data_IF_319787830706
#
_entry.id   IF_319787830706
#
_cell.length_a   1.000
_cell.length_b   1.000
_cell.length_c   1.000
_cell.angle_alpha   90.00
_cell.angle_beta   90.00
_cell.angle_gamma   90.00
#
_symmetry.space_group_name_H-M   'P 1'
#
loop_
_entity.id
_entity.type
_entity.pdbx_description
1 polymer ?
#
# COMPACT_ATOMS: atom_id res chain seq x y z
N UNK A 1 -8.49 2.60 -22.52
CA UNK A 1 -8.58 3.73 -23.92
C UNK A 1 -9.13 5.32 -23.40
N UNK A 2 -8.65 5.87 -23.76
CA UNK A 2 -9.25 7.09 -23.71
C UNK A 2 -10.29 7.65 -23.88
N UNK A 3 -10.78 6.69 -25.06
CA UNK A 3 -12.34 6.84 -25.53
C UNK A 3 -13.36 5.85 -24.70
N UNK A 4 -12.70 5.08 -23.53
CA UNK A 4 -13.98 4.19 -22.55
C UNK A 4 -14.71 5.32 -21.83
N UNK A 5 -14.46 6.27 -21.63
CA UNK A 5 -15.32 7.90 -20.55
C UNK A 5 -16.16 7.83 -21.03
N UNK A 6 -16.00 8.57 -21.95
CA UNK A 6 -17.69 8.95 -23.06
C UNK A 6 -18.39 7.82 -23.39
N UNK A 7 -17.92 6.90 -24.25
CA UNK A 7 -18.40 5.92 -24.28
C UNK A 7 -19.39 5.11 -22.96
N UNK A 8 -18.96 4.63 -21.79
CA UNK A 8 -19.31 4.72 -20.70
C UNK A 8 -20.59 5.79 -19.78
N UNK A 9 -20.54 7.24 -20.16
CA UNK A 9 -21.54 7.95 -19.58
C UNK A 9 -22.92 7.90 -20.22
N UNK A 10 -22.29 7.22 -21.62
CA UNK A 10 -23.54 7.20 -22.84
C UNK A 10 -24.47 5.52 -22.52
N UNK A 11 -23.50 4.70 -22.67
CA UNK A 11 -23.81 3.32 -22.43
C UNK A 11 -24.58 2.67 -21.14
N UNK A 12 -24.22 3.98 -19.70
CA UNK A 12 -24.17 3.63 -18.17
C UNK A 12 -24.55 4.45 -17.75
N UNK A 13 -26.48 4.77 -17.55
CA UNK A 13 -26.77 5.77 -17.09
C UNK A 13 -26.98 5.10 -15.63
N UNK A 14 -26.88 4.12 -15.25
CA UNK A 14 -26.56 4.08 -13.35
C UNK A 14 -25.75 4.77 -12.86
N UNK A 15 -24.19 5.00 -13.55
CA UNK A 15 -23.21 6.13 -13.21
C UNK A 15 -24.06 7.51 -12.94
N UNK A 16 -23.70 8.19 -11.93
CA UNK A 16 -23.83 10.02 -11.65
C UNK A 16 -22.58 10.57 -12.34
N UNK A 17 -21.55 10.30 -12.07
CA UNK A 17 -20.46 10.82 -12.63
C UNK A 17 -19.50 9.46 -12.75
N UNK A 18 -18.94 10.25 -14.30
CA UNK A 18 -17.74 8.94 -14.84
C UNK A 18 -16.46 10.33 -15.67
N UNK A 19 -15.44 10.49 -14.60
CA UNK A 19 -13.48 10.49 -14.41
C UNK A 19 -12.66 10.05 -15.28
N UNK A 20 -12.47 10.21 -16.11
CA UNK A 20 -11.19 9.88 -16.87
C UNK A 20 -10.22 10.77 -16.15
N UNK A 21 -8.58 9.98 -15.90
CA UNK A 21 -7.50 10.00 -15.18
C UNK A 21 -6.40 9.47 -15.96
N UNK A 22 -4.97 10.53 -16.02
CA UNK A 22 -3.73 10.24 -16.87
C UNK A 22 -2.65 10.13 -16.54
N UNK A 23 -2.39 9.30 -15.56
CA UNK A 23 -1.41 9.65 -14.46
C UNK A 23 0.14 10.04 -15.42
N UNK A 24 1.11 10.23 -14.71
CA UNK A 24 2.11 10.86 -15.59
C UNK A 24 3.46 10.61 -14.08
N UNK A 25 4.21 9.55 -14.10
CA UNK A 25 5.28 8.97 -13.30
C UNK A 25 6.74 9.86 -13.81
N UNK A 26 7.56 9.85 -12.93
CA UNK A 26 8.55 10.74 -13.42
C UNK A 26 8.52 11.99 -14.38
N UNK A 27 7.80 12.50 -13.82
CA UNK A 27 7.14 13.75 -14.56
C UNK A 27 8.00 15.10 -14.19
N UNK A 28 8.91 15.54 -15.27
CA UNK A 28 9.85 16.94 -15.24
C UNK A 28 9.00 18.23 -15.67
N UNK A 29 8.79 18.83 -14.24
CA UNK A 29 7.76 19.97 -14.39
C UNK A 29 8.83 20.75 -14.57
N UNK A 30 8.84 22.25 -14.87
CA UNK A 30 9.89 22.98 -15.35
C UNK A 30 8.89 24.49 -14.92
N UNK A 31 9.61 25.40 -14.39
CA UNK A 31 8.95 26.53 -13.71
C UNK A 31 9.57 28.07 -13.88
N UNK A 32 9.69 28.67 -15.04
CA UNK A 32 9.95 29.57 -15.67
C UNK A 32 10.45 30.81 -14.28
N UNK A 33 12.17 31.23 -14.55
CA UNK A 33 12.21 31.86 -13.76
C UNK A 33 12.45 33.43 -14.33
N UNK A 34 12.44 35.04 -13.92
CA UNK A 34 12.63 35.65 -14.00
C UNK A 34 13.92 36.32 -15.18
N UNK A 35 14.86 35.14 -14.76
CA UNK A 35 16.42 35.63 -15.80
C UNK A 35 16.23 34.61 -16.93
N UNK A 36 15.25 34.32 -17.24
CA UNK A 36 14.97 33.15 -18.52
C UNK A 36 15.09 31.98 -18.26
N UNK A 37 15.54 31.39 -17.50
CA UNK A 37 16.15 30.14 -16.89
C UNK A 37 14.32 29.49 -16.04
N UNK A 38 14.98 28.20 -16.29
CA UNK A 38 13.69 27.25 -16.11
C UNK A 38 14.22 26.33 -14.65
N UNK A 39 13.86 26.72 -13.29
CA UNK A 39 13.92 25.83 -12.45
C UNK A 39 13.21 24.70 -12.39
N UNK A 40 13.88 23.42 -12.30
CA UNK A 40 13.69 21.91 -12.58
C UNK A 40 12.78 20.81 -11.18
N UNK A 41 11.74 20.63 -11.64
CA UNK A 41 11.45 19.64 -10.76
C UNK A 41 10.96 18.56 -11.08
N UNK A 42 11.57 17.23 -10.93
CA UNK A 42 11.43 16.03 -10.73
C UNK A 42 10.31 15.53 -9.79
N UNK A 43 9.08 15.17 -10.49
CA UNK A 43 7.97 14.61 -9.67
C UNK A 43 7.84 12.99 -9.95
N UNK A 44 8.41 11.86 -9.48
CA UNK A 44 8.47 10.87 -9.20
C UNK A 44 6.63 10.35 -9.39
N UNK A 45 6.28 10.99 -8.40
CA UNK A 45 4.37 10.74 -8.81
C UNK A 45 3.73 12.30 -8.31
N UNK A 46 2.71 12.26 -8.84
CA UNK A 46 1.48 13.07 -8.38
C UNK A 46 0.55 14.00 -9.46
N UNK A 47 1.70 13.96 -10.75
CA UNK A 47 0.88 14.54 -11.47
C UNK A 47 0.00 13.69 -12.97
N UNK A 48 -1.04 14.21 -12.77
CA UNK A 48 -2.04 13.69 -13.54
C UNK A 48 -3.34 14.62 -14.50
N UNK A 49 -3.11 13.91 -15.97
CA UNK A 49 -4.04 14.96 -16.45
C UNK A 49 -5.52 14.44 -16.23
N UNK A 50 -6.70 15.45 -16.02
CA UNK A 50 -8.04 14.71 -15.42
C UNK A 50 -8.69 15.83 -16.42
N UNK A 51 -10.48 15.22 -15.88
CA UNK A 51 -11.57 16.01 -16.08
C UNK A 51 -12.03 16.88 -14.79
N UNK A 52 -12.75 18.13 -15.12
CA UNK A 52 -13.45 18.95 -14.08
C UNK A 52 -14.10 17.89 -13.33
N UNK A 53 -15.00 16.87 -13.20
CA UNK A 53 -15.61 16.00 -12.76
C UNK A 53 -14.97 15.31 -11.83
N UNK A 54 -14.17 15.04 -11.66
CA UNK A 54 -12.76 14.32 -10.86
C UNK A 54 -13.51 15.01 -9.02
N UNK A 55 -13.39 16.43 -8.77
CA UNK A 55 -13.63 17.14 -8.04
C UNK A 55 -15.44 16.57 -7.53
N UNK A 56 -16.13 16.55 -8.46
CA UNK A 56 -17.45 15.42 -7.94
C UNK A 56 -16.95 13.89 -7.49
N UNK A 57 -16.10 13.12 -7.97
CA UNK A 57 -16.03 11.88 -7.44
C UNK A 57 -15.20 11.82 -6.57
N UNK A 58 -13.71 12.97 -6.23
CA UNK A 58 -13.25 12.78 -5.10
C UNK A 58 -13.03 14.07 -4.55
N UNK A 59 -13.57 14.33 -3.06
CA UNK A 59 -14.39 14.94 -2.11
C UNK A 59 -12.80 15.70 -2.00
N UNK A 60 -12.08 17.20 -2.76
CA UNK A 60 -11.06 17.90 -2.27
C UNK A 60 -11.46 19.44 -2.14
N UNK A 61 -10.79 20.01 -1.19
CA UNK A 61 -11.92 21.39 -1.07
C UNK A 61 -10.67 22.29 -1.74
N UNK A 62 -11.10 22.86 -2.45
CA UNK A 62 -10.46 24.20 -3.40
C UNK A 62 -10.07 25.45 -2.45
N UNK A 63 -8.70 25.71 -2.27
CA UNK A 63 -8.65 26.94 -1.09
C UNK A 63 -8.33 28.06 -1.68
N UNK A 64 -8.04 28.20 -3.14
CA UNK A 64 -7.82 29.49 -4.28
C UNK A 64 -8.48 29.45 -5.53
N UNK A 65 -9.03 29.89 -5.73
CA UNK A 65 -9.65 29.89 -7.16
C UNK A 65 -10.70 28.91 -7.55
N UNK A 66 -11.26 28.34 -8.58
CA UNK A 66 -12.41 27.45 -9.16
C UNK A 66 -11.40 26.27 -10.03
N UNK A 67 -11.77 25.28 -9.21
CA UNK A 67 -10.60 24.58 -9.64
C UNK A 67 -11.41 23.75 -10.39
N UNK A 68 -12.91 23.23 -10.71
CA UNK A 68 -13.71 22.73 -11.84
C UNK A 68 -13.37 23.54 -13.16
N UNK A 69 -13.44 24.94 -12.78
CA UNK A 69 -13.64 25.93 -14.01
C UNK A 69 -12.03 25.78 -14.74
N UNK A 70 -11.13 25.49 -13.92
CA UNK A 70 -9.50 25.47 -14.60
C UNK A 70 -9.34 24.39 -15.21
N UNK A 71 -10.02 23.10 -14.80
CA UNK A 71 -10.09 21.64 -15.69
C UNK A 71 -10.49 21.99 -17.30
N UNK A 72 -11.87 22.78 -17.23
CA UNK A 72 -12.26 23.02 -18.37
C UNK A 72 -11.71 23.82 -19.33
N UNK A 73 -10.78 24.43 -19.12
CA UNK A 73 -10.21 25.37 -20.26
C UNK A 73 -9.02 24.66 -20.54
N UNK A 74 -8.61 24.42 -21.96
CA UNK A 74 -7.19 23.91 -22.19
C UNK A 74 -6.04 24.49 -21.69
N UNK A 75 -4.85 24.19 -21.14
CA UNK A 75 -3.63 24.69 -20.79
C UNK A 75 -3.43 25.16 -19.57
N UNK A 76 -4.80 24.86 -18.62
CA UNK A 76 -4.68 25.32 -17.60
C UNK A 76 -4.55 23.89 -16.21
N UNK A 77 -4.04 24.30 -15.27
CA UNK A 77 -3.87 23.37 -14.24
C UNK A 77 -4.41 23.65 -12.70
N UNK A 78 -4.05 22.63 -11.55
CA UNK A 78 -4.62 23.00 -10.02
C UNK A 78 -3.82 22.54 -9.41
N UNK A 79 -3.36 22.83 -8.59
CA UNK A 79 -2.21 22.66 -7.87
C UNK A 79 -2.51 22.43 -6.35
N UNK A 80 -1.70 21.75 -5.54
CA UNK A 80 -1.90 21.36 -4.11
C UNK A 80 -0.76 22.25 -3.65
N UNK A 81 -1.30 22.62 -2.01
CA UNK A 81 -0.80 23.36 -0.96
C UNK A 81 0.80 23.46 -1.27
N UNK A 82 0.76 21.93 -1.12
CA UNK A 82 2.26 21.65 -0.81
C UNK A 82 3.25 22.03 -2.30
N UNK A 83 2.65 21.40 -2.97
CA UNK A 83 3.50 21.64 -4.65
C UNK A 83 3.20 23.44 -5.08
N UNK A 84 2.26 23.96 -4.71
CA UNK A 84 2.08 25.70 -4.61
C UNK A 84 4.06 26.25 -3.63
N UNK A 85 4.01 25.54 -2.64
CA UNK A 85 4.97 26.04 -2.00
C UNK A 85 6.47 25.64 -2.56
N UNK A 86 6.42 24.21 -2.49
CA UNK A 86 7.31 23.77 -3.58
C UNK A 86 8.04 24.36 -4.49
N UNK A 87 7.13 25.09 -5.52
CA UNK A 87 7.47 25.31 -7.50
C UNK A 87 7.90 26.85 -7.05
N UNK A 88 6.26 27.54 -6.21
CA UNK A 88 6.57 28.72 -6.21
C UNK A 88 7.08 29.83 -4.64
N UNK A 89 7.33 28.82 -3.92
CA UNK A 89 7.37 29.24 -1.95
C UNK A 89 6.23 29.86 -1.72
N UNK A 90 5.55 30.01 -1.97
CA UNK A 90 3.94 30.28 -1.77
C UNK A 90 2.56 30.01 -1.70
N UNK A 91 1.54 29.76 -1.45
CA UNK A 91 0.60 28.98 -0.92
C UNK A 91 -0.04 29.93 -2.39
N UNK A 92 -0.76 31.30 -2.55
CA UNK A 92 -1.38 31.66 -3.70
C UNK A 92 -0.34 31.54 -4.84
N UNK A 93 -1.07 30.73 -6.10
CA UNK A 93 0.19 30.19 -7.30
C UNK A 93 -0.66 30.77 -8.31
N UNK A 94 -2.44 30.90 -8.30
CA UNK A 94 -2.48 31.68 -9.31
C UNK A 94 -2.17 32.74 -10.09
N UNK A 95 -2.23 32.04 -11.42
CA UNK A 95 -1.96 32.82 -12.40
C UNK A 95 0.09 32.20 -12.70
N UNK A 96 0.25 31.89 -11.93
CA UNK A 96 1.95 31.60 -12.08
C UNK A 96 1.68 30.23 -13.70
N UNK A 97 2.57 30.14 -13.84
CA UNK A 97 2.71 29.46 -14.97
C UNK A 97 4.19 28.07 -14.95
N UNK A 98 3.71 26.67 -15.54
CA UNK A 98 4.65 25.87 -15.68
C UNK A 98 4.78 25.21 -16.77
N UNK A 99 5.64 24.65 -16.65
CA UNK A 99 5.73 24.36 -18.05
C UNK A 99 5.96 22.60 -17.96
N UNK A 100 5.40 21.80 -18.74
CA UNK A 100 5.17 20.31 -18.99
C UNK A 100 5.25 19.77 -20.72
N UNK A 101 6.04 18.76 -21.01
CA UNK A 101 6.49 18.31 -22.03
C UNK A 101 5.97 19.20 -23.15
N UNK A 102 6.98 20.31 -23.35
CA UNK A 102 6.69 21.02 -23.78
C UNK A 102 5.27 22.13 -24.08
N UNK A 103 4.51 22.12 -23.21
CA UNK A 103 2.93 23.10 -23.22
C UNK A 103 3.29 23.94 -21.65
N UNK A 104 2.73 25.00 -22.18
CA UNK A 104 2.66 25.92 -20.94
C UNK A 104 1.40 25.38 -19.98
N UNK A 105 1.13 25.99 -18.42
CA UNK A 105 0.22 25.68 -18.42
C UNK A 105 -0.11 26.64 -17.22
N UNK A 106 -1.12 27.20 -16.86
CA UNK A 106 -1.58 28.48 -15.86
C UNK A 106 -1.89 27.82 -14.94
N UNK A 107 -1.59 28.00 -13.66
CA UNK A 107 -2.26 27.74 -12.23
C UNK A 107 -3.64 28.65 -11.98
N UNK A 108 -5.07 28.12 -12.03
CA UNK A 108 -6.32 28.27 -12.30
C UNK A 108 -6.96 28.14 -10.42
N UNK A 109 -6.27 27.24 -10.17
CA UNK A 109 -6.50 26.85 -8.41
C UNK A 109 -5.87 26.39 -7.78
N UNK A 110 -5.74 26.77 -6.41
CA UNK A 110 -4.85 25.83 -5.13
C UNK A 110 -6.28 25.08 -4.69
N UNK A 111 -5.82 23.70 -4.56
CA UNK A 111 -6.12 22.73 -3.41
C UNK A 111 -5.90 21.89 -2.75
N UNK A 112 -6.57 21.40 -1.65
CA UNK A 112 -6.01 20.80 -0.08
C UNK A 112 -4.82 19.55 -0.72
N UNK A 113 -3.60 19.28 -0.30
CA UNK A 113 -3.01 18.43 -0.07
C UNK A 113 -3.74 17.06 -0.15
N UNK A 114 -3.34 16.02 -1.12
CA UNK A 114 -4.17 14.76 -0.77
C UNK A 114 -3.90 14.45 0.70
N UNK A 115 -4.45 13.13 1.40
CA UNK A 115 -3.67 12.83 2.42
C UNK A 115 -2.79 11.46 2.28
N UNK A 116 -1.77 11.78 3.01
CA UNK A 116 -1.22 10.91 3.40
C UNK A 116 -1.17 9.41 2.60
N UNK A 117 -2.34 8.88 3.07
CA UNK A 117 -2.57 7.44 3.17
C UNK A 117 -3.39 7.20 1.75
N UNK A 118 -3.46 8.56 0.89
CA UNK A 118 -4.14 8.30 -0.08
C UNK A 118 -3.33 7.30 -1.00
N UNK A 119 -3.89 6.38 -1.98
CA UNK A 119 -3.31 5.73 -3.18
C UNK A 119 -3.56 6.46 -4.23
N UNK A 120 -4.21 7.61 -4.70
CA UNK A 120 -4.48 8.91 -5.18
C UNK A 120 -3.74 10.14 -5.17
N UNK A 121 -2.32 10.34 -5.28
CA UNK A 121 -1.26 11.08 -4.87
C UNK A 121 -1.24 12.09 -6.14
N UNK A 122 -2.53 12.91 -6.09
CA UNK A 122 -2.91 13.94 -7.23
C UNK A 122 -2.05 15.43 -6.71
N UNK A 123 -1.32 15.75 -6.78
CA UNK A 123 -0.73 17.00 -6.61
C UNK A 123 -0.60 17.85 -7.35
N UNK A 124 -0.50 17.57 -9.00
CA UNK A 124 -0.60 18.69 -9.95
C UNK A 124 -1.50 17.91 -11.23
N UNK A 125 -2.96 18.53 -11.18
CA UNK A 125 -3.83 17.95 -11.84
C UNK A 125 -3.80 19.26 -13.07
N UNK A 126 -3.64 18.66 -14.34
CA UNK A 126 -3.56 19.29 -15.67
C UNK A 126 -5.13 18.75 -16.11
N UNK A 127 -5.19 19.72 -16.90
CA UNK A 127 -6.71 19.93 -17.79
C UNK A 127 -6.40 18.79 -18.87
N UNK A 128 -7.31 17.58 -18.57
CA UNK A 128 -7.27 16.68 -19.76
C UNK A 128 -7.61 17.50 -21.54
N UNK A 129 -8.61 18.23 -21.02
CA UNK A 129 -8.86 19.06 -22.47
C UNK A 129 -7.57 19.76 -23.75
N UNK A 130 -6.51 19.37 -23.15
CA UNK A 130 -5.36 19.83 -23.52
C UNK A 130 -4.75 18.83 -24.56
N UNK A 131 -4.84 17.88 -24.06
CA UNK A 131 -4.59 16.14 -24.83
C UNK A 131 -5.66 15.32 -25.20
N UNK A 132 -7.07 16.24 -24.98
CA UNK A 132 -7.82 14.69 -25.18
C UNK A 132 -8.14 14.50 -26.92
N UNK A 133 -8.02 15.83 -27.90
CA UNK A 133 -7.96 15.28 -29.26
C UNK A 133 -7.20 14.65 -29.50
N UNK A 134 -5.52 14.95 -29.25
CA UNK A 134 -4.80 13.73 -29.45
C UNK A 134 -4.78 12.21 -29.06
N UNK A 135 -5.23 12.31 -27.83
CA UNK A 135 -5.92 10.84 -26.90
C UNK A 135 -7.17 10.29 -27.44
N UNK A 136 -7.95 10.81 -28.11
CA UNK A 136 -9.86 10.38 -28.71
C UNK A 136 -9.07 9.84 -30.21
N UNK A 137 -7.95 10.40 -30.85
CA UNK A 137 -7.69 9.85 -32.16
C UNK A 137 -6.76 8.27 -32.09
N UNK A 138 -6.00 8.09 -30.87
CA UNK A 138 -5.84 7.01 -30.85
C UNK A 138 -6.78 5.12 -30.43
N UNK A 139 -8.42 6.01 -30.46
CA UNK A 139 -9.52 4.96 -30.09
C UNK A 139 -9.42 3.75 -29.70
N UNK A 140 -10.00 2.74 -29.40
CA UNK A 140 -10.26 1.94 -28.31
C UNK A 140 -8.88 0.87 -28.80
N UNK A 141 -7.69 0.78 -29.96
CA UNK A 141 -7.13 0.23 -29.81
C UNK A 141 -5.79 0.51 -29.00
N UNK A 142 -5.35 1.60 -28.44
CA UNK A 142 -4.54 2.58 -27.30
C UNK A 142 -5.20 2.00 -25.78
N UNK A 143 -4.31 0.91 -25.23
CA UNK A 143 -4.35 1.11 -23.93
C UNK A 143 -3.28 1.22 -23.07
N UNK A 144 -3.29 2.24 -22.35
CA UNK A 144 -2.32 2.59 -21.32
C UNK A 144 -2.38 2.32 -20.04
N UNK A 145 -1.21 1.44 -19.15
CA UNK A 145 -1.66 1.66 -17.49
C UNK A 145 -1.75 2.39 -16.91
N UNK A 146 -1.11 3.79 -17.48
CA UNK A 146 -1.37 5.25 -16.61
C UNK A 146 -2.98 5.75 -16.85
N UNK A 147 -3.38 5.40 -17.68
CA UNK A 147 -5.30 5.58 -18.05
C UNK A 147 -6.18 4.80 -16.89
N UNK A 148 -6.92 5.92 -16.14
CA UNK A 148 -7.90 5.13 -15.55
C UNK A 148 -9.31 5.55 -15.82
N UNK A 149 -10.30 5.09 -15.25
CA UNK A 149 -12.01 5.29 -15.32
C UNK A 149 -12.62 5.33 -14.06
N UNK A 150 -12.64 6.04 -13.29
CA UNK A 150 -13.33 6.18 -12.05
C UNK A 150 -14.82 6.91 -12.69
N UNK A 151 -16.06 6.24 -12.17
CA UNK A 151 -17.29 6.43 -11.48
C UNK A 151 -17.88 5.81 -10.49
N UNK A 152 -18.81 7.42 -9.71
CA UNK A 152 -19.69 7.18 -8.58
C UNK A 152 -21.55 6.84 -9.17
N UNK A 153 -21.30 5.46 -8.66
CA UNK A 153 -22.75 5.10 -8.88
C UNK A 153 -23.89 6.51 -8.45
N UNK A 154 -24.78 6.14 -9.12
CA UNK A 154 -26.16 6.65 -8.28
C UNK A 154 -26.93 5.99 -6.91
N UNK A 155 -27.45 6.85 -6.44
CA UNK A 155 -28.03 6.26 -4.76
C UNK A 155 -28.89 5.58 -5.22
N UNK A 156 -28.47 3.94 -4.68
CA UNK A 156 -30.05 2.68 -4.49
C UNK A 156 -29.45 2.13 -6.18
N UNK A 157 -28.24 2.35 -6.67
CA UNK A 157 -27.74 1.48 -8.03
C UNK A 157 -26.62 0.64 -7.45
N UNK A 158 -26.79 -0.93 -8.08
CA UNK A 158 -25.55 -1.66 -7.69
C UNK A 158 -24.81 -1.83 -9.20
N UNK A 159 -23.08 -2.47 -8.57
CA UNK A 159 -22.17 -2.53 -9.32
C UNK A 159 -22.61 -3.46 -10.33
N UNK A 160 -23.87 -4.48 -9.78
CA UNK A 160 -23.74 -5.28 -10.09
C UNK A 160 -24.98 -5.30 -11.76
N UNK A 161 -25.68 -4.49 -11.37
CA UNK A 161 -25.87 -3.80 -12.79
C UNK A 161 -25.34 -3.29 -13.78
N UNK A 162 -24.14 -2.93 -13.52
CA UNK A 162 -23.09 -2.52 -14.88
C UNK A 162 -22.35 -3.67 -14.93
N UNK A 163 -21.95 -4.58 -14.56
CA UNK A 163 -21.24 -5.92 -14.60
C UNK A 163 -21.89 -6.75 -15.53
N UNK A 164 -23.44 -6.83 -15.32
CA UNK A 164 -24.29 -8.01 -16.34
C UNK A 164 -23.91 -7.19 -17.45
N UNK A 165 -23.85 -6.40 -17.54
CA UNK A 165 -23.69 -5.43 -19.36
C UNK A 165 -22.52 -5.15 -19.55
N UNK A 166 -21.66 -5.21 -18.91
CA UNK A 166 -19.90 -4.89 -19.07
C UNK A 166 -19.59 -5.89 -20.45
N UNK A 167 -19.91 -7.18 -20.66
CA UNK A 167 -19.55 -8.46 -21.91
C UNK A 167 -19.88 -7.75 -23.29
N UNK A 168 -21.54 -7.06 -23.28
CA UNK A 168 -22.52 -6.84 -24.26
C UNK A 168 -21.56 -5.35 -24.57
N UNK A 169 -20.84 -4.35 -23.44
CA UNK A 169 -20.31 -3.21 -23.79
C UNK A 169 -19.07 -3.36 -24.53
N UNK A 170 -18.27 -4.15 -24.00
CA UNK A 170 -17.09 -4.50 -24.65
C UNK A 170 -17.07 -5.33 -25.87
N UNK A 171 -17.93 -6.49 -26.28
CA UNK A 171 -18.85 -6.74 -27.47
C UNK A 171 -18.82 -5.20 -28.66
N UNK A 172 -19.71 -3.97 -27.89
CA UNK A 172 -20.15 -2.96 -28.87
C UNK A 172 -18.79 -2.55 -29.65
N UNK A 173 -18.12 -1.99 -28.34
CA UNK A 173 -16.85 -0.93 -28.70
C UNK A 173 -15.07 -1.69 -28.93
N UNK A 174 -15.15 -3.29 -29.19
CA UNK A 174 -13.92 -3.70 -29.00
C UNK A 174 -14.11 -4.32 -31.01
N UNK A 175 -14.64 -3.90 -31.80
CA UNK A 175 -15.39 -4.71 -32.75
C UNK A 175 -13.95 -4.95 -33.89
N UNK A 176 -13.00 -4.07 -33.97
CA UNK A 176 -11.84 -4.23 -34.47
C UNK A 176 -10.29 -4.25 -34.38
N UNK A 177 -10.31 -4.96 -32.80
CA UNK A 177 -9.55 -5.00 -32.40
C UNK A 177 -9.50 -6.86 -32.29
N UNK A 178 -8.52 -7.25 -32.73
CA UNK A 178 -8.58 -9.16 -32.92
C UNK A 178 -7.84 -9.31 -31.53
N UNK A 179 -7.85 -8.53 -30.21
CA UNK A 179 -7.91 -8.71 -28.86
C UNK A 179 -9.02 -10.04 -28.61
N UNK A 180 -9.24 -11.11 -28.50
CA UNK A 180 -10.31 -11.82 -28.71
C UNK A 180 -10.67 -11.91 -27.37
N UNK A 181 -10.30 -11.54 -25.98
CA UNK A 181 -10.77 -11.70 -24.84
C UNK A 181 -10.63 -10.62 -23.96
N UNK A 182 -10.58 -9.33 -24.25
CA UNK A 182 -10.59 -8.42 -23.25
C UNK A 182 -12.00 -8.17 -22.40
N UNK A 183 -11.61 -8.08 -21.30
CA UNK A 183 -12.48 -7.87 -20.14
C UNK A 183 -12.75 -6.94 -19.65
N UNK A 184 -13.05 -6.37 -19.13
CA UNK A 184 -13.68 -5.17 -18.25
C UNK A 184 -13.88 -5.68 -16.98
N UNK A 185 -13.20 -5.16 -15.69
CA UNK A 185 -13.31 -5.48 -14.52
C UNK A 185 -13.60 -4.40 -13.57
N UNK A 186 -14.85 -4.38 -12.98
CA UNK A 186 -15.12 -2.90 -12.08
C UNK A 186 -14.59 -3.61 -10.66
N UNK A 187 -13.90 -2.48 -9.76
CA UNK A 187 -12.68 -2.61 -8.63
C UNK A 187 -13.48 -1.53 -7.91
N UNK A 188 -14.15 -2.02 -6.90
CA UNK A 188 -14.15 -1.07 -5.86
C UNK A 188 -13.05 -0.03 -5.85
N UNK A 189 -12.54 1.30 -4.98
CA UNK A 189 -12.14 2.21 -4.92
C UNK A 189 -11.35 1.73 -3.38
N UNK A 190 -12.49 1.48 -2.65
CA UNK A 190 -11.84 1.14 -1.38
C UNK A 190 -11.02 -0.04 -0.92
N UNK A 191 -11.21 -1.16 -2.36
CA UNK A 191 -10.12 -2.55 -2.11
C UNK A 191 -8.90 -2.32 -2.62
N UNK A 192 -9.00 -0.75 -3.63
CA UNK A 192 -7.63 -0.38 -4.50
C UNK A 192 -6.33 -0.54 -3.39
N UNK A 193 -6.32 -0.30 -2.44
CA UNK A 193 -4.92 -0.49 -1.64
C UNK A 193 -4.50 -1.93 -1.57
N UNK A 194 -5.43 -2.94 -1.49
CA UNK A 194 -5.72 -4.30 -1.00
C UNK A 194 -5.21 -5.25 -2.40
N UNK A 195 -5.57 -4.41 -3.70
CA UNK A 195 -5.26 -4.68 -4.77
C UNK A 195 -4.14 -5.00 -5.47
N UNK A 196 -3.28 -6.29 -4.94
CA UNK A 196 -2.07 -6.41 -5.75
C UNK A 196 -1.90 -6.97 -7.44
N UNK A 197 -3.21 -7.40 -7.82
CA UNK A 197 -3.36 -8.15 -9.43
C UNK A 197 -3.43 -6.40 -10.42
N UNK A 198 -3.74 -5.01 -9.44
CA UNK A 198 -4.12 -4.00 -10.22
C UNK A 198 -2.87 -3.45 -9.59
N UNK A 199 -2.12 -2.74 -10.52
CA UNK A 199 -1.60 -1.34 -10.22
C UNK A 199 -1.83 0.02 -9.89
N UNK A 200 -1.86 0.87 -8.58
CA UNK A 200 -2.09 1.76 -8.18
C UNK A 200 -1.62 2.53 -8.43
N UNK A 201 -1.56 4.29 -8.49
CA UNK A 201 -0.64 5.09 -8.70
C UNK A 201 0.78 5.47 -7.12
N UNK A 202 0.09 4.82 -6.11
CA UNK A 202 1.37 5.54 -5.31
C UNK A 202 2.05 3.60 -5.41
N UNK A 203 1.71 3.05 -5.91
CA UNK A 203 2.70 1.73 -5.68
C UNK A 203 2.75 1.09 -5.13
N UNK A 204 2.11 1.13 -3.51
CA UNK A 204 2.24 0.79 -2.25
C UNK A 204 0.72 -0.11 -1.96
N UNK A 205 0.52 -1.09 -3.20
CA UNK A 205 -0.98 -2.11 -2.58
C UNK A 205 -0.20 -2.83 -1.55
N UNK A 206 -1.26 -3.32 -0.58
CA UNK A 206 -0.36 -3.66 0.53
C UNK A 206 -1.67 -5.57 0.38
N UNK A 207 -1.10 -6.63 -0.20
CA UNK A 207 -1.71 -7.89 -0.37
C UNK A 207 -2.32 -8.10 1.41
N UNK A 208 -3.93 -8.80 1.33
CA UNK A 208 -4.39 -8.81 2.57
C UNK A 208 -3.94 -9.91 2.69
N UNK A 209 -3.35 -11.07 2.30
CA UNK A 209 -2.75 -12.54 2.96
C UNK A 209 -1.28 -11.78 3.23
N UNK A 210 -0.63 -10.73 3.13
CA UNK A 210 0.48 -10.49 3.96
C UNK A 210 -0.03 -9.88 5.53
N UNK A 211 -1.05 -9.01 5.48
CA UNK A 211 -1.46 -8.74 6.91
C UNK A 211 -2.14 -9.52 7.53
N UNK A 212 -2.55 -10.60 7.13
CA UNK A 212 -3.37 -12.04 8.00
C UNK A 212 -1.83 -12.48 8.11
N UNK A 213 -0.86 -12.64 7.50
CA UNK A 213 0.24 -13.42 7.98
C UNK A 213 0.69 -12.77 9.05
N UNK A 214 0.96 -11.41 9.17
CA UNK A 214 1.13 -10.66 10.32
C UNK A 214 0.65 -10.33 11.80
N UNK A 215 -0.59 -10.65 11.52
CA UNK A 215 -1.60 -10.42 11.89
C UNK A 215 -1.58 -12.02 12.98
N UNK A 216 -1.64 -13.67 12.16
CA UNK A 216 -1.00 -14.63 12.83
C UNK A 216 0.07 -14.61 13.54
N UNK A 217 0.97 -14.28 12.79
CA UNK A 217 2.53 -14.17 13.92
C UNK A 217 2.39 -13.21 15.25
N UNK A 218 1.44 -12.23 15.09
CA UNK A 218 1.30 -11.49 16.59
C UNK A 218 0.62 -12.15 17.63
N UNK A 219 -0.68 -13.28 16.83
CA UNK A 219 -1.23 -13.65 17.81
C UNK A 219 -0.65 -14.49 18.07
N UNK A 220 0.12 -15.54 17.32
CA UNK A 220 1.28 -16.50 18.19
C UNK A 220 2.47 -15.86 19.13
N UNK A 221 2.87 -15.06 18.96
CA UNK A 221 3.59 -14.12 20.20
C UNK A 221 2.85 -14.00 21.38
N UNK A 222 1.63 -13.81 20.90
CA UNK A 222 0.29 -13.43 22.14
C UNK A 222 0.49 -14.61 23.14
N UNK A 223 -0.14 -15.56 22.07
CA UNK A 223 -0.33 -16.73 23.40
C UNK A 223 0.80 -17.50 23.47
N UNK A 224 1.89 -17.38 22.88
CA UNK A 224 3.10 -18.21 23.67
C UNK A 224 3.89 -17.29 24.63
N UNK A 225 3.74 -16.16 24.83
CA UNK A 225 4.12 -15.45 25.52
C UNK A 225 3.16 -15.05 27.23
N UNK A 226 1.91 -15.58 27.11
CA UNK A 226 0.59 -15.52 27.54
C UNK A 226 0.73 -17.01 28.57
N UNK A 227 1.05 -18.48 27.59
CA UNK A 227 1.76 -19.50 27.56
C UNK A 227 2.66 -19.63 29.02
N UNK A 228 3.45 -18.71 28.26
CA UNK A 228 4.70 -18.60 29.57
C UNK A 228 4.19 -18.30 30.67
N UNK A 229 3.62 -17.42 30.69
CA UNK A 229 3.15 -16.53 31.95
C UNK A 229 2.27 -17.15 32.87
N UNK A 230 1.07 -17.39 32.23
CA UNK A 230 0.56 -19.33 32.91
C UNK A 230 1.17 -20.31 33.35
N UNK A 231 2.31 -20.80 33.02
CA UNK A 231 3.49 -21.62 33.21
C UNK A 231 4.20 -21.21 34.38
N UNK A 232 4.33 -19.92 34.54
CA UNK A 232 5.32 -19.23 35.56
C UNK A 232 4.59 -19.17 36.42
N UNK A 233 3.20 -18.47 36.42
CA UNK A 233 2.76 -18.20 37.38
C UNK A 233 1.81 -19.30 38.47
N UNK A 234 1.96 -20.87 37.85
CA UNK A 234 0.99 -21.74 38.35
C UNK A 234 2.10 -22.36 39.16
N UNK A 235 3.19 -22.27 38.57
CA UNK A 235 4.57 -23.03 39.39
C UNK A 235 4.90 -22.12 40.49
N UNK A 236 4.35 -20.95 40.87
CA UNK A 236 4.83 -20.20 41.49
C UNK A 236 3.57 -20.29 42.70
N UNK A 237 2.04 -20.28 42.28
CA UNK A 237 1.02 -20.85 42.80
C UNK A 237 1.31 -21.85 44.36
N UNK A 238 2.19 -22.90 43.92
CA UNK A 238 2.59 -24.06 44.78
C UNK A 238 3.40 -23.24 45.76
N UNK A 239 3.67 -22.41 45.78
CA UNK A 239 4.68 -21.88 46.73
C UNK A 239 3.53 -20.73 47.76
N UNK A 240 2.96 -20.40 47.01
CA UNK A 240 1.72 -19.05 47.56
C UNK A 240 0.56 -19.67 47.94
N UNK A 241 0.76 -21.15 48.15
CA UNK A 241 -0.85 -22.16 48.14
C UNK A 241 -1.00 -22.06 50.04
N UNK A 242 0.18 -22.02 50.53
CA UNK A 242 0.18 -21.84 52.12
C UNK A 242 -0.19 -20.45 52.70
N UNK A 243 -0.06 -19.10 52.03
CA UNK A 243 -0.51 -18.11 52.25
C UNK A 243 -2.09 -17.44 51.78
N UNK A 244 -2.50 -18.74 50.51
CA UNK A 244 -3.46 -18.28 50.35
C UNK A 244 -4.97 -19.16 51.39
N UNK A 245 -4.33 -20.88 51.87
CA UNK A 245 -4.87 -21.60 52.40
C UNK A 245 -4.70 -20.71 54.09
N UNK A 246 -4.47 -19.51 54.52
CA UNK A 246 -3.85 -18.90 55.86
C UNK A 246 -5.17 -17.64 55.16
N UNK A 247 -5.03 -17.16 54.06
CA UNK A 247 -5.92 -16.41 54.14
C UNK A 247 -7.85 -16.76 53.58
N UNK A 248 -8.01 -17.67 53.19
CA UNK A 248 -9.08 -19.00 53.45
C UNK A 248 -9.64 -18.95 54.85
N UNK A 249 -8.94 -19.45 56.09
CA UNK A 249 -9.18 -19.71 56.95
C UNK A 249 -9.55 -18.56 58.09
N UNK A 250 -8.76 -17.23 57.45
CA UNK A 250 -9.44 -15.72 58.17
C UNK A 250 -10.54 -15.58 57.08
N UNK A 251 -11.45 -16.18 56.54
CA UNK A 251 -12.61 -15.88 56.18
C UNK A 251 -12.31 -15.41 54.41
N UNK A 252 -11.55 -14.90 53.85
CA UNK A 252 -10.88 -14.80 52.83
C UNK A 252 -11.98 -15.24 51.22
N UNK A 253 -13.15 -14.76 50.49
CA UNK A 253 -13.65 -15.59 49.81
C UNK A 253 -12.71 -16.01 48.76
N UNK A 254 -13.54 -16.88 47.91
CA UNK A 254 -12.89 -17.22 46.76
C UNK A 254 -12.74 -16.14 45.57
N UNK A 255 -13.78 -15.23 45.22
CA UNK A 255 -14.28 -14.07 44.49
C UNK A 255 -12.65 -13.09 44.90
N UNK A 256 -12.59 -12.84 45.85
CA UNK A 256 -11.48 -11.73 46.44
C UNK A 256 -10.06 -12.55 46.01
N UNK A 257 -9.88 -13.39 45.53
CA UNK A 257 -8.75 -13.67 45.48
C UNK A 257 -8.66 -14.14 44.06
N UNK A 258 -9.81 -14.33 43.46
CA UNK A 258 -10.01 -14.08 41.86
C UNK A 258 -9.12 -12.85 41.48
N UNK A 259 -10.47 -11.99 41.83
CA UNK A 259 -10.13 -10.50 41.97
C UNK A 259 -8.24 -9.77 41.84
N UNK A 260 -7.43 -10.38 43.06
CA UNK A 260 -7.04 -10.13 43.67
C UNK A 260 -5.65 -10.74 42.32
N UNK A 261 -5.88 -11.91 42.17
CA UNK A 261 -4.83 -12.11 40.96
C UNK A 261 -4.93 -11.61 39.57
N UNK A 262 -6.02 -11.58 39.34
CA UNK A 262 -6.48 -10.71 38.32
C UNK A 262 -6.27 -9.28 38.06
N UNK A 263 -6.44 -8.53 38.92
CA UNK A 263 -5.80 -7.27 39.30
C UNK A 263 -4.04 -7.30 39.45
N UNK A 264 -3.52 -8.22 40.14
CA UNK A 264 -2.16 -8.49 39.81
C UNK A 264 -1.59 -8.67 38.29
N UNK A 265 -2.11 -9.41 37.97
CA UNK A 265 -1.84 -10.18 36.45
C UNK A 265 -1.97 -8.49 35.24
N UNK A 266 -2.79 -8.09 35.50
CA UNK A 266 -3.60 -6.60 34.51
C UNK A 266 -2.48 -5.73 34.76
N UNK A 267 -2.00 -5.77 36.62
CA UNK A 267 -0.83 -4.50 36.83
C UNK A 267 0.75 -4.83 35.33
N UNK A 268 0.50 -6.09 35.70
CA UNK A 268 2.00 -6.80 35.11
C UNK A 268 1.44 -6.00 33.46
N UNK A 269 0.45 -6.65 33.09
CA UNK A 269 -0.08 -6.58 31.58
C UNK A 269 0.09 -4.79 31.28
N UNK A 270 -0.30 -4.08 31.89
CA UNK A 270 -0.23 -2.52 32.17
C UNK A 270 1.39 -1.93 31.33
N UNK A 271 2.20 -2.37 32.72
CA UNK A 271 3.20 -1.87 32.42
C UNK A 271 4.34 -2.32 31.64
N UNK A 272 3.75 -3.69 30.82
CA UNK A 272 4.17 -4.60 29.68
C UNK A 272 3.99 -3.57 28.37
N UNK A 273 2.93 -3.16 28.31
CA UNK A 273 2.09 -2.52 27.59
C UNK A 273 2.75 -0.83 27.34
N UNK A 274 3.12 -0.34 28.59
CA UNK A 274 3.70 0.88 28.35
C UNK A 274 4.97 0.68 28.01
N UNK A 275 6.05 0.01 28.37
CA UNK A 275 7.20 -0.36 27.97
C UNK A 275 6.99 -0.89 26.64
N UNK A 276 6.08 -1.50 25.96
CA UNK A 276 6.54 -1.59 24.57
C UNK A 276 6.29 -0.80 23.74
N UNK A 277 4.98 0.42 24.35
CA UNK A 277 5.12 1.49 23.34
C UNK A 277 6.41 2.46 23.21
N UNK A 278 6.83 2.30 24.13
CA UNK A 278 8.31 3.09 24.34
C UNK A 278 9.05 2.52 23.25
N UNK A 279 9.21 0.97 23.59
CA UNK A 279 9.92 0.48 22.41
C UNK A 279 9.60 0.48 20.75
N UNK A 280 8.65 0.75 20.59
CA UNK A 280 8.04 0.85 19.62
C UNK A 280 8.62 2.57 19.38
N UNK A 281 8.14 3.46 20.01
CA UNK A 281 8.55 4.91 19.59
C UNK A 281 10.18 4.93 19.40
N UNK A 282 11.07 4.23 20.09
CA UNK A 282 12.47 4.42 20.12
C UNK A 282 12.71 3.55 18.17
N UNK A 283 12.08 2.70 18.30
CA UNK A 283 12.46 1.65 17.04
C UNK A 283 11.86 2.25 16.01
N UNK A 284 10.89 2.62 16.01
CA UNK A 284 10.10 3.47 14.76
C UNK A 284 10.96 4.20 14.19
N UNK A 285 11.63 5.23 14.07
CA UNK A 285 12.11 5.92 13.11
C UNK A 285 13.04 4.73 12.32
N UNK A 286 14.10 4.07 13.26
CA UNK A 286 14.66 2.63 12.29
C UNK A 286 13.99 1.86 11.22
N UNK A 287 12.89 1.64 11.60
CA UNK A 287 11.85 0.77 10.75
C UNK A 287 11.47 1.91 9.81
N UNK A 288 11.28 2.68 9.85
CA UNK A 288 11.17 3.67 8.57
C UNK A 288 11.61 4.02 7.68
N UNK A 289 12.69 4.17 8.37
CA UNK A 289 14.37 4.28 7.64
C UNK A 289 14.59 2.89 6.31
N UNK A 290 14.37 1.84 6.90
CA UNK A 290 14.90 0.34 6.68
C UNK A 290 13.93 0.37 5.61
N UNK A 291 12.40 0.23 5.58
CA UNK A 291 11.31 0.08 5.35
C UNK A 291 10.90 1.06 4.22
N UNK A 292 11.71 1.78 3.99
CA UNK A 292 11.10 3.57 3.78
C UNK A 292 9.42 3.66 3.52
N UNK A 293 9.36 3.65 4.77
CA UNK A 293 7.41 3.69 4.94
C UNK A 293 7.52 5.27 6.03
N UNK A 294 6.32 5.69 6.08
CA UNK A 294 6.36 7.00 6.71
C UNK A 294 5.11 6.17 7.69
N UNK A 295 5.47 5.47 8.60
CA UNK A 295 4.67 4.48 9.77
C UNK A 295 4.59 5.64 11.20
N UNK A 296 3.60 6.38 11.38
CA UNK A 296 3.17 6.53 12.85
C UNK A 296 2.36 6.02 13.73
N UNK A 297 2.65 6.50 15.21
CA UNK A 297 2.33 5.38 16.31
C UNK A 297 1.86 6.58 16.79
N UNK A 298 0.77 7.58 16.69
CA UNK A 298 0.26 8.38 18.28
C UNK A 298 -1.42 8.10 18.54
N UNK A 299 -0.72 7.53 19.90
CA UNK A 299 -1.90 6.64 20.43
C UNK A 299 -2.78 7.62 20.89
N UNK A 300 -2.72 9.15 21.30
CA UNK A 300 -3.53 9.92 21.82
C UNK A 300 -4.47 10.93 20.89
N UNK A 301 -3.86 10.68 19.70
CA UNK A 301 -4.89 11.70 18.32
C UNK A 301 -5.85 10.32 17.78
N UNK A 302 -5.00 9.50 17.63
CA UNK A 302 -5.80 8.31 16.89
C UNK A 302 -7.01 7.19 18.13
N UNK A 303 -7.88 7.01 18.45
CA UNK A 303 -9.14 6.55 18.76
C UNK A 303 -8.90 5.07 18.76
N UNK A 304 -8.98 4.67 17.17
CA UNK A 304 -8.91 3.11 16.80
C UNK A 304 -7.61 2.73 17.58
N UNK A 305 -6.48 2.62 17.51
CA UNK A 305 -5.49 2.68 18.15
C UNK A 305 -5.46 3.03 19.02
N UNK A 306 -6.11 3.24 20.62
CA UNK A 306 -5.99 3.13 21.97
C UNK A 306 -7.16 2.70 22.00
N UNK A 307 -8.35 2.08 21.42
CA UNK A 307 -9.46 1.00 21.28
C UNK A 307 -8.21 -0.57 21.48
N UNK A 308 -7.46 -0.50 20.68
CA UNK A 308 -7.30 -1.44 19.77
C UNK A 308 -6.12 -2.12 21.39
N UNK A 309 -5.74 -1.20 22.02
CA UNK A 309 -4.71 -1.30 22.73
C UNK A 309 -5.29 -1.70 23.95
N UNK A 310 -5.98 -1.14 24.51
CA UNK A 310 -7.93 -1.80 25.10
C UNK A 310 -7.48 -2.75 25.20
N UNK A 311 -8.02 -3.05 23.56
CA UNK A 311 -8.41 -4.92 23.90
C UNK A 311 -7.96 -5.69 23.98
N UNK A 312 -6.38 -5.33 23.06
CA UNK A 312 -5.08 -6.03 23.88
C UNK A 312 -4.98 -6.23 25.63
N UNK A 313 -5.07 -5.09 25.97
CA UNK A 313 -5.19 -5.32 27.54
C UNK A 313 -5.87 -6.19 28.21
N UNK A 314 -7.25 -6.32 27.96
CA UNK A 314 -8.32 -6.83 28.57
C UNK A 314 -7.97 -8.34 28.00
N UNK A 315 -7.73 -8.65 26.40
CA UNK A 315 -7.21 -9.87 26.25
C UNK A 315 -6.36 -10.71 27.04
N UNK A 316 -5.18 -10.24 26.75
CA UNK A 316 -3.89 -10.50 27.31
C UNK A 316 -4.08 -10.80 28.75
N UNK A 317 -4.59 -10.01 29.65
CA UNK A 317 -4.71 -9.60 31.16
C UNK A 317 -5.75 -11.11 31.46
N UNK A 318 -6.92 -11.31 29.97
CA UNK A 318 -8.34 -12.75 30.68
C UNK A 318 -7.10 -13.81 30.28
N UNK A 319 -6.13 -13.89 29.40
CA UNK A 319 -5.62 -15.20 28.91
C UNK A 319 -4.27 -15.86 30.09
N UNK A 320 -3.83 -14.67 30.32
CA UNK A 320 -3.07 -14.79 31.12
C UNK A 320 -3.08 -14.93 32.33
N UNK A 321 -4.17 -14.69 33.22
CA UNK A 321 -4.50 -14.96 34.21
C UNK A 321 -5.70 -15.25 34.85
N UNK A 322 -7.04 -15.65 34.01
CA UNK A 322 -7.98 -16.76 34.65
C UNK A 322 -7.72 -17.86 35.21
N UNK A 323 -6.67 -18.80 34.41
CA UNK A 323 -6.61 -19.71 34.56
C UNK A 323 -5.43 -20.00 35.81
N UNK A 324 -4.70 -19.75 36.05
CA UNK A 324 -3.90 -19.65 37.21
C UNK A 324 -4.53 -18.85 38.54
N UNK A 325 -5.63 -17.67 38.66
CA UNK A 325 -6.32 -17.42 39.40
C UNK A 325 -7.44 -18.20 39.84
N UNK A 326 -8.23 -19.23 39.45
CA UNK A 326 -9.25 -20.00 39.37
C UNK A 326 -8.24 -21.19 40.12
N UNK A 327 -7.13 -21.61 39.47
CA UNK A 327 -6.35 -23.11 40.02
C UNK A 327 -6.01 -22.11 41.43
N UNK A 328 -5.26 -21.50 41.96
CA UNK A 328 -4.87 -21.32 43.24
C UNK A 328 -5.98 -20.56 44.11
N UNK A 329 -7.13 -19.95 43.47
CA UNK A 329 -8.51 -19.99 44.33
C UNK A 329 -9.08 -21.37 44.63
N UNK A 330 -8.31 -22.38 44.19
CA UNK A 330 -9.12 -23.61 44.84
C UNK A 330 -8.58 -24.73 45.29
N UNK A 331 -7.14 -24.12 45.72
CA UNK A 331 -6.99 -24.74 47.09
C UNK A 331 -7.66 -24.73 47.96
N UNK A 332 -7.34 -26.09 48.57
CA UNK A 332 -7.94 -26.40 50.57
C UNK A 332 -6.99 -25.87 51.20
N UNK A 333 -7.42 -24.94 52.70
CA UNK A 333 -6.71 -24.87 53.23
C UNK A 333 -5.98 -25.54 54.37
N UNK A 334 -7.13 -27.12 54.52
CA UNK A 334 -6.27 -28.32 55.32
C UNK A 334 -5.44 -28.67 54.21
N UNK A 335 -5.11 -29.05 53.47
CA UNK A 335 -4.36 -30.19 52.43
C UNK A 335 -2.99 -28.61 52.57
N UNK A 336 -3.02 -27.46 51.99
CA UNK A 336 -2.34 -26.95 52.21
C UNK A 336 -0.95 -26.27 53.30
N UNK A 337 -1.70 -26.55 54.68
CA UNK A 337 -1.13 -26.94 55.91
C UNK A 337 -0.63 -27.90 56.23
N UNK A 338 -1.31 -28.97 55.36
CA UNK A 338 -0.57 -30.40 56.03
C UNK A 338 0.38 -30.63 55.35
N UNK A 339 1.14 -30.19 54.12
CA UNK A 339 2.48 -30.27 53.58
C UNK A 339 2.18 -31.84 53.24
N UNK A 340 1.44 -32.15 52.81
CA UNK A 340 1.38 -33.59 52.04
C UNK A 340 1.10 -33.68 50.52
N UNK A 341 2.49 -33.47 49.94
CA UNK A 341 2.92 -33.46 48.70
C UNK A 341 2.49 -34.72 47.74
N UNK A 342 1.10 -35.38 48.06
CA UNK A 342 0.47 -36.64 47.28
C UNK A 342 -0.33 -36.27 46.38
N UNK A 343 -1.24 -35.12 46.52
CA UNK A 343 -2.39 -35.01 45.77
C UNK A 343 -1.75 -33.71 44.39
N UNK A 344 -1.60 -34.84 43.74
CA UNK A 344 -0.59 -33.76 42.46
C UNK A 344 -1.66 -34.14 41.42
N UNK A 345 -2.57 -32.79 41.50
CA UNK A 345 -4.63 -32.84 40.66
C UNK A 345 -3.91 -33.27 39.22
N UNK A 346 -3.96 -34.37 39.12
CA UNK A 346 -3.22 -35.07 37.53
C UNK A 346 -4.27 -34.13 36.42
N UNK A 347 -4.77 -33.14 36.43
CA UNK A 347 -5.52 -32.61 35.42
C UNK A 347 -4.75 -31.20 34.79
N UNK A 348 -4.27 -30.63 36.86
CA UNK A 348 -3.67 -29.56 36.24
C UNK A 348 -1.94 -29.77 35.60
N UNK A 349 -1.58 -30.53 35.92
CA UNK A 349 -0.08 -31.17 35.20
C UNK A 349 -0.29 -31.62 33.85
N UNK A 350 -1.44 -32.23 33.68
CA UNK A 350 -1.48 -32.43 31.71
C UNK A 350 -1.64 -31.25 31.04
N UNK A 351 -2.49 -30.18 31.81
CA UNK A 351 -3.04 -28.17 31.00
C UNK A 351 -1.53 -28.31 30.70
N UNK A 352 -0.44 -27.98 31.95
CA UNK A 352 0.66 -27.78 32.09
C UNK A 352 1.73 -27.91 30.99
N UNK A 353 1.93 -29.48 30.55
CA UNK A 353 2.07 -30.26 29.71
C UNK A 353 1.61 -29.44 28.30
N UNK A 354 0.36 -29.59 27.92
CA UNK A 354 -0.06 -29.76 26.53
C UNK A 354 0.43 -27.97 26.32
N UNK A 355 -0.28 -27.50 27.28
CA UNK A 355 0.58 -25.70 26.76
C UNK A 355 1.75 -25.80 26.48
N UNK A 356 3.09 -26.38 27.06
CA UNK A 356 4.20 -26.52 26.99
C UNK A 356 4.46 -27.26 25.89
N UNK A 357 3.91 -28.01 24.92
CA UNK A 357 4.13 -28.82 24.03
C UNK A 357 3.68 -27.84 23.05
N UNK A 358 2.26 -26.73 23.04
CA UNK A 358 1.68 -26.20 21.82
C UNK A 358 2.51 -25.06 21.85
N UNK A 359 3.20 -24.42 22.89
CA UNK A 359 4.23 -23.76 23.47
C UNK A 359 5.15 -23.65 21.87
N UNK A 360 5.99 -24.75 22.11
CA UNK A 360 7.57 -25.36 21.42
C UNK A 360 6.80 -25.97 19.97
N UNK A 361 5.33 -26.07 19.27
CA UNK A 361 4.89 -26.22 18.21
C UNK A 361 5.23 -24.58 17.72
N UNK A 362 4.38 -23.94 17.98
CA UNK A 362 4.35 -22.64 18.25
C UNK A 362 5.58 -22.19 17.52
N UNK A 363 6.56 -21.95 18.56
CA UNK A 363 8.14 -21.89 18.48
C UNK A 363 8.61 -22.63 17.43
N UNK A 364 8.95 -23.83 17.04
CA UNK A 364 9.33 -24.33 16.05
C UNK A 364 8.91 -24.15 14.48
N UNK A 365 7.38 -24.04 14.62
CA UNK A 365 6.85 -23.71 12.84
C UNK A 365 7.67 -22.20 13.18
N UNK A 366 7.19 -21.35 13.82
CA UNK A 366 8.03 -19.83 13.05
C UNK A 366 9.17 -19.70 12.50
N UNK A 367 9.79 -20.70 13.70
CA UNK A 367 11.50 -21.31 13.27
C UNK A 367 12.04 -21.19 11.66
N UNK A 368 10.90 -22.57 11.89
CA UNK A 368 10.74 -23.62 10.43
C UNK A 368 10.77 -22.02 9.08
N UNK A 369 9.58 -21.48 9.42
CA UNK A 369 9.10 -20.62 8.68
C UNK A 369 10.24 -19.57 8.46
N UNK A 370 10.93 -19.51 9.22
CA UNK A 370 11.98 -17.65 9.16
C UNK A 370 12.71 -18.90 8.23
N UNK A 371 13.39 -19.53 8.62
CA UNK A 371 14.49 -20.56 7.99
C UNK A 371 14.24 -20.48 6.53
N UNK A 372 12.86 -20.64 6.18
CA UNK A 372 12.40 -21.03 4.53
C UNK A 372 12.78 -19.94 3.91
N UNK A 373 11.90 -18.58 4.64
CA UNK A 373 11.89 -17.43 4.20
C UNK A 373 13.63 -16.83 3.64
N UNK A 374 14.50 -17.19 4.60
CA UNK A 374 15.87 -16.59 4.50
C UNK A 374 15.96 -17.42 3.50
N UNK A 375 16.17 -18.80 3.20
CA UNK A 375 16.59 -19.39 2.17
C UNK A 375 16.11 -19.19 0.65
N UNK A 376 14.75 -18.90 0.71
CA UNK A 376 13.54 -18.70 -0.71
C UNK A 376 14.31 -16.85 -0.92
N UNK A 377 14.95 -16.23 0.13
CA UNK A 377 15.54 -14.66 0.20
C UNK A 377 16.79 -14.86 -0.72
N UNK A 378 17.64 -16.01 0.01
CA UNK A 378 18.99 -16.24 -0.82
C UNK A 378 18.73 -16.64 -2.32
N UNK A 379 18.48 -17.85 -2.78
CA UNK A 379 18.16 -18.24 -3.89
C UNK A 379 17.59 -17.13 -4.99
N UNK A 380 16.81 -16.07 -4.35
CA UNK A 380 16.32 -15.21 -5.34
C UNK A 380 17.60 -13.96 -5.62
N UNK A 381 18.32 -13.94 -4.40
CA UNK A 381 19.34 -12.93 -4.24
C UNK A 381 20.57 -13.79 -5.58
N UNK A 382 20.34 -15.20 -5.30
CA UNK A 382 21.77 -15.92 -6.21
C UNK A 382 21.30 -16.86 -7.37
N UNK A 383 19.79 -16.37 -7.52
CA UNK A 383 19.79 -17.52 -8.95
C UNK A 383 19.82 -16.27 -10.04
N UNK A 384 20.51 -17.43 -10.85
CA UNK A 384 20.45 -16.81 -12.54
C UNK A 384 19.33 -16.41 -13.17
N UNK A 385 19.93 -14.74 -13.54
CA UNK A 385 18.54 -14.11 -14.29
C UNK A 385 18.79 -14.32 -15.50
N UNK A 386 20.07 -15.32 -16.10
CA UNK A 386 19.93 -15.15 -17.87
C UNK A 386 20.80 -13.85 -18.30
N UNK A 387 21.10 -13.00 -17.16
CA UNK A 387 21.75 -11.85 -17.82
C UNK A 387 22.74 -11.27 -17.04
N UNK A 388 24.22 -10.83 -17.53
CA UNK A 388 24.50 -9.89 -16.17
C UNK A 388 23.93 -8.91 -15.18
N UNK A 389 23.98 -8.44 -14.54
CA UNK A 389 23.67 -7.76 -13.53
C UNK A 389 24.56 -7.36 -12.79
N UNK A 390 25.57 -7.39 -12.48
CA UNK A 390 26.94 -6.54 -12.17
C UNK A 390 27.66 -5.34 -13.17
N UNK A 391 28.11 -4.27 -12.63
CA UNK A 391 28.16 -3.04 -13.24
C UNK A 391 27.07 -2.56 -14.26
N UNK A 392 26.44 -2.63 -14.47
CA UNK A 392 25.15 -2.44 -15.24
C UNK A 392 24.10 -1.30 -14.22
N UNK A 393 24.99 -0.02 -14.75
CA UNK A 393 23.58 1.46 -14.74
C UNK A 393 23.07 1.57 -15.09
N UNK A 394 21.56 1.79 -14.62
CA UNK A 394 20.41 2.39 -15.99
C UNK A 394 20.27 3.67 -15.10
N UNK A 395 20.14 4.64 -16.37
CA UNK A 395 20.26 6.10 -16.18
C UNK A 395 18.47 6.46 -17.24
N UNK A 396 17.67 6.95 -16.21
CA UNK A 396 16.31 7.12 -16.97
C UNK A 396 16.43 8.30 -17.48
N UNK A 397 16.10 8.38 -18.54
CA UNK A 397 15.72 9.28 -19.49
C UNK A 397 13.99 10.07 -19.65
N UNK A 398 14.41 11.13 -18.94
CA UNK A 398 12.76 11.69 -19.07
C UNK A 398 12.14 11.55 -20.07
N UNK A 399 10.49 11.11 -19.89
CA UNK A 399 9.70 11.71 -21.45
C UNK A 399 10.05 12.20 -22.61
N UNK A 400 9.98 13.20 -22.17
CA UNK A 400 10.24 14.34 -22.77
C UNK A 400 11.30 14.29 -24.15
N UNK A 401 12.64 13.93 -23.58
CA UNK A 401 13.94 13.63 -24.28
C UNK A 401 13.56 12.18 -24.74
N UNK A 402 12.55 10.92 -24.34
CA UNK A 402 12.20 9.99 -25.66
C UNK A 402 11.93 10.34 -26.99
N UNK A 403 13.10 9.65 -28.14
CA UNK A 403 11.97 10.21 -29.56
C UNK A 403 10.66 9.57 -29.90
N UNK A 404 10.21 10.67 -30.37
CA UNK A 404 9.00 10.13 -31.04
C UNK A 404 9.18 9.60 -31.89
N UNK A 405 7.61 8.92 -32.25
CA UNK A 405 7.43 8.38 -33.71
C UNK A 405 7.36 9.15 -34.92
N UNK A 406 8.05 9.45 -35.96
CA UNK A 406 9.17 9.85 -36.78
C UNK A 406 9.77 10.63 -36.51
N UNK A 407 10.41 11.26 -35.27
CA UNK A 407 11.73 11.59 -35.03
C UNK A 407 12.56 10.64 -35.52
N UNK A 408 14.20 11.43 -36.19
CA UNK A 408 14.78 10.68 -36.92
C UNK A 408 16.12 10.34 -35.73
N UNK A 409 16.40 9.05 -35.76
CA UNK A 409 17.21 8.61 -34.23
C UNK A 409 18.89 9.23 -34.76
N UNK A 410 18.87 9.95 -35.77
CA UNK A 410 20.21 10.58 -35.14
C UNK A 410 20.10 12.14 -34.69
N UNK A 411 19.37 12.53 -34.56
CA UNK A 411 18.79 14.16 -34.25
C UNK A 411 18.26 13.77 -32.39
N UNK A 412 18.18 12.91 -31.96
CA UNK A 412 18.01 12.25 -30.46
C UNK A 412 18.79 13.02 -29.53
N UNK A 413 18.15 13.50 -28.60
CA UNK A 413 19.28 14.07 -27.58
C UNK A 413 19.86 12.83 -26.35
N UNK A 414 18.71 11.60 -26.22
CA UNK A 414 18.95 10.38 -25.94
C UNK A 414 20.19 9.87 -26.75
N UNK A 415 20.51 9.79 -28.19
CA UNK A 415 21.30 9.29 -28.36
C UNK A 415 22.96 9.71 -28.52
N UNK A 416 22.59 11.52 -28.45
CA UNK A 416 23.91 12.23 -27.96
C UNK A 416 24.20 11.55 -26.62
N UNK A 417 23.17 11.81 -25.64
CA UNK A 417 23.95 11.52 -23.95
C UNK A 417 24.32 9.90 -24.11
N UNK A 418 24.42 9.23 -24.35
CA UNK A 418 24.85 7.97 -25.03
C UNK A 418 25.94 7.95 -25.33
N UNK A 419 26.22 8.58 -26.69
CA UNK A 419 27.34 8.59 -26.95
C UNK A 419 28.56 9.49 -26.16
N UNK A 420 28.02 10.46 -25.26
CA UNK A 420 29.05 11.00 -24.00
C UNK A 420 29.02 10.05 -22.99
N UNK A 421 27.87 9.35 -22.52
CA UNK A 421 28.33 8.31 -21.74
C UNK A 421 29.20 7.04 -21.78
N UNK A 422 29.13 6.95 -23.28
CA UNK A 422 30.29 5.73 -24.09
C UNK A 422 31.81 6.70 -23.86
N UNK A 423 31.92 7.72 -23.57
CA UNK A 423 33.18 8.31 -23.79
C UNK A 423 33.88 8.32 -22.39
N UNK A 424 32.97 7.77 -21.42
CA UNK A 424 32.98 8.03 -19.92
C UNK A 424 34.56 7.04 -19.81
N UNK A 425 35.46 7.17 -19.16
CA UNK A 425 36.50 5.99 -18.63
C UNK A 425 35.80 5.03 -17.30
N UNK A 426 35.96 3.96 -18.15
CA UNK A 426 35.08 2.49 -17.51
C UNK A 426 34.00 2.15 -18.07
N UNK A 427 33.73 2.73 -18.62
CA UNK A 427 32.13 2.78 -19.70
C UNK A 427 32.84 1.22 -20.48
N UNK A 428 32.19 0.29 -20.40
CA UNK A 428 32.50 -0.69 -21.94
C UNK A 428 31.74 -0.81 -23.00
N UNK A 429 30.36 -0.21 -22.70
CA UNK A 429 29.28 -0.26 -23.65
C UNK A 429 28.06 0.41 -23.15
N UNK A 430 26.73 0.79 -24.06
CA UNK A 430 26.13 1.04 -23.69
C UNK A 430 24.78 0.63 -24.22
N UNK A 431 23.10 0.55 -23.85
CA UNK A 431 22.25 0.20 -24.85
C UNK A 431 20.99 1.15 -24.49
N UNK A 432 19.92 1.35 -25.49
CA UNK A 432 19.11 2.34 -25.50
C UNK A 432 17.95 0.80 -25.20
N UNK A 433 17.21 1.15 -24.26
CA UNK A 433 16.14 -0.25 -23.84
C UNK A 433 14.99 0.97 -23.55
N UNK A 434 13.67 0.67 -24.13
CA UNK A 434 12.69 1.29 -23.64
C UNK A 434 12.20 0.94 -21.78
N UNK A 435 12.26 -0.32 -21.66
CA UNK A 435 12.49 -1.25 -20.19
C UNK A 435 13.73 -1.62 -19.87
N UNK A 436 14.10 -1.25 -18.69
CA UNK A 436 15.18 -2.25 -18.34
C UNK A 436 14.86 -3.84 -18.00
N UNK A 437 15.62 -4.53 -18.14
CA UNK A 437 15.27 -6.12 -17.62
C UNK A 437 14.97 -6.16 -16.36
N UNK A 438 13.96 -7.08 -15.97
CA UNK A 438 13.08 -7.19 -14.60
C UNK A 438 12.59 -5.85 -14.05
N UNK A 439 12.31 -4.65 -14.96
CA UNK A 439 11.57 -3.54 -14.76
C UNK A 439 9.81 -3.70 -14.13
N UNK A 440 9.53 -5.13 -14.56
CA UNK A 440 7.67 -5.43 -14.38
C UNK A 440 7.17 -4.67 -15.30
N UNK A 441 7.96 -4.49 -16.40
CA UNK A 441 7.03 -3.35 -17.57
C UNK A 441 6.63 -4.45 -18.94
N UNK A 442 5.92 -4.82 -18.94
CA UNK A 442 5.39 -5.67 -20.08
C UNK A 442 4.33 -4.83 -21.41
N UNK A 443 5.14 -5.22 -22.70
CA UNK A 443 4.80 -4.12 -23.66
C UNK A 443 4.42 -5.67 -24.44
N UNK A 444 3.29 -5.53 -24.78
CA UNK A 444 2.66 -6.12 -25.96
C UNK A 444 2.67 -5.60 -27.39
N UNK A 445 3.26 -5.94 -28.43
CA UNK A 445 3.47 -6.06 -30.02
C UNK A 445 3.14 -6.97 -30.61
N UNK A 446 2.87 -6.45 -31.58
CA UNK A 446 2.37 -7.65 -32.78
C UNK A 446 3.80 -6.73 -34.42
N UNK A 447 4.25 -8.39 -33.96
CA UNK A 447 5.35 -8.28 -35.33
C UNK A 447 4.78 -8.63 -36.70
N UNK A 448 5.12 -8.37 -37.81
CA UNK A 448 4.72 -8.65 -38.92
C UNK A 448 6.27 -9.22 -39.58
N UNK A 449 6.17 -10.85 -39.93
CA UNK A 449 7.74 -10.98 -40.54
C UNK A 449 7.02 -10.73 -42.12
N UNK A 450 8.60 -9.99 -43.26
CA UNK A 450 8.78 -10.07 -44.36
C UNK A 450 7.79 -11.31 -45.06
N UNK A 451 6.83 -11.09 -45.98
CA UNK A 451 6.55 -11.75 -46.36
C UNK A 451 5.49 -12.61 -46.33
N UNK A 452 4.46 -12.15 -44.73
CA UNK A 452 3.38 -12.45 -44.47
C UNK A 452 2.22 -11.49 -44.24
N UNK A 453 1.17 -12.71 -44.14
CA UNK A 453 -0.31 -11.09 -44.78
C UNK A 453 -0.36 -10.78 -43.28
N UNK A 454 -1.26 -9.49 -42.90
CA UNK A 454 -1.26 -9.31 -41.06
C UNK A 454 -2.38 -10.08 -40.68
N UNK A 455 -2.64 -11.03 -41.16
CA UNK A 455 -3.36 -11.73 -40.62
C UNK A 455 -2.24 -13.39 -40.06
N UNK A 456 -1.10 -13.27 -40.41
CA UNK A 456 -0.23 -13.61 -39.21
C UNK A 456 0.70 -13.11 -38.93
N UNK A 457 -0.01 -12.01 -38.46
CA UNK A 457 1.13 -11.07 -37.42
C UNK A 457 0.78 -11.98 -36.26
N UNK A 458 1.64 -11.99 -35.24
CA UNK A 458 2.19 -12.47 -34.25
C UNK A 458 2.27 -11.85 -33.11
N UNK A 459 1.13 -11.78 -31.89
CA UNK A 459 1.40 -11.00 -30.73
C UNK A 459 2.50 -11.76 -29.97
N UNK A 460 3.79 -10.82 -29.58
CA UNK A 460 4.04 -11.29 -28.04
C UNK A 460 4.53 -10.04 -27.42
N UNK A 461 4.40 -10.34 -25.88
CA UNK A 461 4.61 -9.95 -25.05
C UNK A 461 6.27 -9.69 -24.76
N UNK A 462 7.17 -8.61 -24.49
CA UNK A 462 8.40 -8.41 -24.20
C UNK A 462 8.79 -7.73 -22.83
#
# INVERSE_FOLDING_TARGET
PSVLPPAFRLDFPQAEEVVFTQYRANALVLVPQPDGDFKKFEEERGVVYTEPNIFRVFDRKTIIGDAAKALDEPNEAVISVASAKKYFGKEDAIGEIIKFNDQEFKIGAVVEDPPLQSDLPFYLLLSYETIRKSNEENGWGSIWSDEHCYFLLKEGESVSSIESQLEAFAKKHNREADWGQQRYVIRSLADLHFDDEIGNYNYNAVSRVYLIALGAVSLFLIITASINFINLTTAEAIRRSKEVGIRKTLGGSRTQLVGQFLGETSLVTFFALLLSFVLVQLVLGRVNSFLELELTFDLLSNPVLLAFMGTVFIVVSLLSGVYPAFVISGYNPVSALKNSGTNRNASGFRLRQALVVTQFVISQLLVILTLVLISQMNYFRTKDLGFRKDAIVVIPIPERERPQPGDSLQASKSRTLAQEVARLAGVEGYSLCFAPPSSGYVMGSDFLMEGKSEEDARGTQV
#
